data_IF_459973083096
#
_entry.id   IF_459973083096
#
_cell.length_a   1.000
_cell.length_b   1.000
_cell.length_c   1.000
_cell.angle_alpha   90.00
_cell.angle_beta   90.00
_cell.angle_gamma   90.00
#
_symmetry.space_group_name_H-M   'P 1'
#
loop_
_entity.id
_entity.type
_entity.pdbx_description
1 polymer ?
#
# COMPACT_ATOMS: atom_id res chain seq x y z
N UNK A 1 0.32 27.57 15.75
CA UNK A 1 -0.50 26.85 16.34
C UNK A 1 0.29 25.21 16.10
N UNK A 2 0.45 24.62 17.47
CA UNK A 2 0.99 23.25 17.31
C UNK A 2 0.34 21.95 17.77
N UNK A 3 0.18 21.39 16.49
CA UNK A 3 -0.18 20.23 16.47
C UNK A 3 -0.46 19.32 17.61
N UNK A 4 -1.59 19.15 18.03
CA UNK A 4 -2.05 18.46 19.67
C UNK A 4 -2.33 17.11 19.05
N UNK A 5 -1.47 16.29 18.91
CA UNK A 5 -1.39 14.61 18.72
C UNK A 5 -2.64 13.75 19.78
N UNK A 6 -3.15 13.36 19.40
CA UNK A 6 -4.25 12.64 20.20
C UNK A 6 -3.10 11.38 20.94
N UNK A 7 -3.66 11.18 21.98
CA UNK A 7 -2.95 9.88 22.82
C UNK A 7 -3.67 8.93 22.65
N UNK A 8 -4.36 9.01 22.06
CA UNK A 8 -5.61 7.40 21.70
C UNK A 8 -4.54 6.86 20.57
N UNK A 9 -3.97 5.63 21.10
CA UNK A 9 -3.49 4.28 20.32
C UNK A 9 -4.55 3.05 20.26
N UNK A 10 -4.34 2.71 18.52
CA UNK A 10 -5.49 1.89 18.17
C UNK A 10 -4.86 1.16 17.33
N UNK A 11 -4.81 -0.73 17.76
CA UNK A 11 -4.34 -1.44 17.34
C UNK A 11 -5.43 -2.53 16.69
N UNK A 12 -4.91 -2.93 15.42
CA UNK A 12 -5.32 -3.49 14.37
C UNK A 12 -4.94 -4.62 13.93
N UNK A 13 -4.90 -5.76 14.74
CA UNK A 13 -4.21 -7.30 13.62
C UNK A 13 -4.90 -7.71 12.11
N UNK A 14 -3.88 -7.92 11.70
CA UNK A 14 -3.63 -8.71 10.38
C UNK A 14 -2.98 -10.01 9.89
N UNK A 15 -3.46 -10.89 11.15
CA UNK A 15 -2.66 -12.15 10.95
C UNK A 15 -2.50 -13.11 9.83
N UNK A 16 -3.31 -12.46 8.77
CA UNK A 16 -2.92 -13.65 7.22
C UNK A 16 -2.16 -12.53 6.17
N UNK A 17 -1.96 -11.08 6.57
CA UNK A 17 -1.33 -10.20 5.43
C UNK A 17 0.18 -10.57 4.99
N UNK A 18 0.82 -11.61 6.14
CA UNK A 18 2.14 -11.79 5.82
C UNK A 18 2.56 -11.11 5.09
N UNK A 19 2.48 -9.68 5.72
CA UNK A 19 2.80 -8.06 4.85
C UNK A 19 4.35 -8.23 5.17
N UNK A 20 5.20 -7.80 3.90
CA UNK A 20 6.47 -7.63 3.89
C UNK A 20 6.78 -6.23 4.00
N UNK A 21 6.60 -5.09 3.59
CA UNK A 21 6.24 -3.63 3.19
C UNK A 21 4.91 -3.10 3.35
N UNK A 22 5.40 -1.85 3.83
CA UNK A 22 4.21 -0.85 3.87
C UNK A 22 4.70 0.76 3.43
N UNK A 23 3.60 1.69 3.09
CA UNK A 23 3.43 2.65 3.04
C UNK A 23 2.11 3.61 3.36
N UNK A 24 2.53 4.72 3.70
CA UNK A 24 0.89 5.43 3.58
C UNK A 24 1.35 6.99 2.66
N UNK A 25 -0.01 7.14 2.33
CA UNK A 25 -0.15 8.02 1.18
C UNK A 25 0.27 9.58 1.91
N UNK A 26 0.28 10.47 1.11
CA UNK A 26 0.77 11.59 1.18
C UNK A 26 -0.31 12.55 2.05
N UNK A 27 -1.62 11.99 1.96
CA UNK A 27 -2.53 12.67 2.89
C UNK A 27 -2.65 12.17 4.28
N UNK A 28 -1.90 10.85 5.14
CA UNK A 28 -2.07 10.28 5.68
C UNK A 28 -3.50 9.70 6.12
N UNK A 29 -4.24 9.63 5.02
CA UNK A 29 -5.97 8.64 5.00
C UNK A 29 -5.63 7.23 4.64
N UNK A 30 -4.73 7.08 4.23
CA UNK A 30 -4.49 5.30 3.83
C UNK A 30 -3.50 4.63 4.02
N UNK A 31 -3.02 3.40 4.48
CA UNK A 31 -1.42 2.63 4.38
C UNK A 31 -2.15 1.73 3.47
N UNK A 32 -1.42 1.12 2.64
CA UNK A 32 -1.22 -0.20 2.30
C UNK A 32 -0.33 -1.16 3.23
N UNK A 33 -0.38 -1.73 3.72
CA UNK A 33 0.46 -3.34 3.92
C UNK A 33 0.23 -4.42 2.66
N UNK A 34 1.41 -4.45 2.32
CA UNK A 34 2.05 -5.47 0.81
C UNK A 34 2.33 -6.83 0.98
N UNK A 35 1.56 -8.12 0.91
CA UNK A 35 2.34 -9.00 1.28
C UNK A 35 2.48 -9.60 -0.68
N UNK A 36 2.73 -10.73 -0.61
CA UNK A 36 3.01 -11.96 -1.67
C UNK A 36 1.76 -11.88 -2.72
N UNK A 37 0.70 -12.41 -1.83
CA UNK A 37 -0.69 -12.39 -2.63
C UNK A 37 -1.54 -11.01 -2.98
N UNK A 38 -1.50 -10.50 -1.81
CA UNK A 38 -2.58 -9.21 -2.27
C UNK A 38 -1.97 -8.25 -1.18
N UNK A 39 -2.40 -6.77 -1.52
CA UNK A 39 -2.13 -5.96 -0.99
C UNK A 39 -3.01 -5.34 -0.25
N UNK A 40 -3.02 -5.30 1.15
CA UNK A 40 -3.95 -4.68 1.82
C UNK A 40 -4.53 -3.13 2.15
N UNK A 41 -5.26 -2.66 1.99
CA UNK A 41 -5.52 -1.10 2.08
C UNK A 41 -6.32 -0.98 3.20
N UNK A 42 -5.57 0.10 4.26
CA UNK A 42 -6.35 0.16 5.30
C UNK A 42 -6.75 1.80 5.29
N UNK A 43 -7.22 2.04 5.63
CA UNK A 43 -8.40 3.48 6.42
C UNK A 43 -7.64 3.81 8.21
N UNK A 44 -7.12 5.14 7.29
CA UNK A 44 -6.31 5.66 8.82
C UNK A 44 -7.18 6.03 9.97
N UNK A 45 -8.41 7.01 8.82
CA UNK A 45 -9.46 7.32 9.88
C UNK A 45 -10.21 6.40 10.56
N UNK A 46 -10.60 5.35 9.74
CA UNK A 46 -11.38 4.17 10.17
C UNK A 46 -10.98 3.19 10.50
N UNK A 47 -9.99 2.99 11.43
CA UNK A 47 -9.09 1.75 11.26
C UNK A 47 -10.08 0.47 11.75
N UNK A 48 -10.79 0.52 12.73
CA UNK A 48 -12.07 -0.77 12.79
C UNK A 48 -12.63 -1.43 11.39
N UNK A 49 -12.74 -0.29 10.19
CA UNK A 49 -13.23 -1.07 9.04
C UNK A 49 -12.37 -2.23 8.64
N UNK A 50 -12.84 -3.06 7.84
CA UNK A 50 -12.58 -4.29 7.26
C UNK A 50 -11.83 -3.70 6.50
N UNK A 51 -10.37 -4.23 6.39
CA UNK A 51 -9.31 -3.92 5.18
C UNK A 51 -9.78 -4.22 3.87
N UNK A 52 -9.80 -3.35 2.56
CA UNK A 52 -9.52 -3.77 1.49
C UNK A 52 -8.69 -4.38 0.78
N UNK A 53 -8.89 -5.57 0.13
CA UNK A 53 -7.78 -6.08 -0.62
C UNK A 53 -7.54 -6.18 -2.07
N UNK A 54 -6.61 -6.11 -2.82
CA UNK A 54 -5.78 -5.92 -4.09
C UNK A 54 -5.34 -7.32 -4.59
N UNK A 55 -5.69 -8.45 -5.17
CA UNK A 55 -4.79 -9.49 -5.86
C UNK A 55 -4.05 -9.25 -6.44
N UNK A 56 -2.90 -9.70 -6.31
CA UNK A 56 -1.79 -9.81 -6.69
C UNK A 56 -1.71 -11.68 -7.71
N UNK A 57 -0.86 -10.96 -8.79
CA UNK A 57 -0.60 -12.44 -9.78
C UNK A 57 0.97 -12.82 -10.01
N UNK A 58 1.82 -12.73 -8.53
CA UNK A 58 3.07 -12.61 -8.56
C UNK A 58 3.40 -13.85 -7.06
N UNK A 59 4.44 -14.85 -7.46
CA UNK A 59 4.78 -15.67 -6.89
C UNK A 59 5.65 -15.11 -5.68
N UNK A 60 6.06 -13.67 -6.01
CA UNK A 60 7.29 -13.13 -5.35
C UNK A 60 6.59 -12.49 -4.60
N UNK A 61 7.62 -11.82 -2.77
CA UNK A 61 6.87 -11.29 -2.05
C UNK A 61 7.21 -9.86 -2.46
N UNK A 62 6.52 -8.94 -1.99
CA UNK A 62 6.62 -7.22 -2.61
C UNK A 62 8.05 -6.81 -1.61
N UNK A 63 9.20 -6.55 -1.97
CA UNK A 63 10.23 -5.95 -1.77
C UNK A 63 10.12 -4.54 -1.18
N UNK A 64 9.42 -3.35 -1.81
CA UNK A 64 9.15 -2.40 -1.30
C UNK A 64 7.80 -2.13 -1.89
N UNK A 65 7.37 -0.94 -0.96
CA UNK A 65 5.85 -0.33 -1.70
C UNK A 65 5.97 1.41 -1.20
N UNK A 66 5.67 2.31 -2.25
CA UNK A 66 5.78 3.45 -1.89
C UNK A 66 4.77 4.29 -2.34
N UNK A 67 3.74 4.74 -1.53
CA UNK A 67 2.67 6.08 -2.58
C UNK A 67 3.83 7.26 -3.30
N UNK A 68 2.60 7.54 -4.16
CA UNK A 68 3.16 9.07 -4.78
C UNK A 68 3.21 10.40 -3.65
N UNK A 69 4.30 11.13 -3.04
CA UNK A 69 4.45 11.82 -2.39
C UNK A 69 4.05 12.79 -2.82
N UNK A 70 3.18 13.18 -4.04
CA UNK A 70 2.55 14.21 -4.12
C UNK A 70 1.19 14.40 -4.18
N UNK A 71 0.48 15.03 -3.70
CA UNK A 71 -0.84 15.40 -3.83
C UNK A 71 -1.95 15.02 -5.14
N UNK A 72 -0.87 15.34 -6.28
CA UNK A 72 -1.31 15.50 -7.81
C UNK A 72 -1.29 14.20 -7.96
N UNK A 73 -2.21 12.99 -7.36
CA UNK A 73 -2.60 11.58 -7.80
C UNK A 73 -1.84 11.06 -6.60
N UNK A 74 -2.46 11.60 -5.33
CA UNK A 74 -1.84 10.91 -4.29
C UNK A 74 -2.86 9.70 -4.20
N UNK A 75 -3.48 9.37 -5.00
CA UNK A 75 -4.31 7.85 -5.33
C UNK A 75 -3.09 6.58 -5.92
N UNK A 76 -2.02 6.96 -6.38
CA UNK A 76 -1.07 6.29 -7.40
C UNK A 76 0.05 5.92 -6.29
N UNK A 77 0.43 4.81 -6.29
CA UNK A 77 1.64 3.84 -5.53
C UNK A 77 2.19 3.13 -6.40
N UNK A 78 3.42 2.34 -6.23
CA UNK A 78 4.50 1.42 -6.75
C UNK A 78 4.39 0.59 -5.58
N UNK A 79 4.78 -0.85 -5.90
CA UNK A 79 5.07 -2.39 -5.24
C UNK A 79 6.19 -2.65 -5.96
N UNK A 80 7.31 -3.07 -5.88
CA UNK A 80 8.49 -3.74 -6.37
C UNK A 80 8.19 -5.42 -6.25
N UNK A 81 8.36 -6.14 -6.93
CA UNK A 81 8.53 -7.24 -6.37
C UNK A 81 9.15 -8.20 -7.67
N UNK A 82 10.41 -9.01 -7.01
CA UNK A 82 11.70 -9.25 -8.30
C UNK A 82 12.11 -8.44 -8.64
N UNK A 83 12.29 -8.38 -10.22
CA UNK A 83 12.66 -7.97 -10.87
C UNK A 83 11.41 -7.01 -11.96
N UNK A 84 10.03 -6.51 -10.73
CA UNK A 84 9.52 -5.85 -11.51
C UNK A 84 8.48 -4.66 -10.50
N UNK A 85 8.13 -3.52 -11.12
CA UNK A 85 7.16 -2.79 -10.34
C UNK A 85 6.15 -2.59 -10.77
N UNK A 86 5.14 -2.65 -10.39
CA UNK A 86 3.79 -2.45 -10.33
C UNK A 86 3.05 -1.23 -9.83
N UNK A 87 2.39 -0.13 -10.57
CA UNK A 87 1.81 0.80 -10.00
C UNK A 87 0.22 0.49 -10.37
N UNK A 88 -0.28 1.09 -9.20
CA UNK A 88 -1.55 0.64 -8.78
C UNK A 88 -2.23 2.44 -8.69
N UNK A 89 -3.76 2.28 -8.84
CA UNK A 89 -4.00 3.41 -8.47
C UNK A 89 -5.47 2.96 -7.28
N UNK A 90 -5.37 3.85 -6.37
CA UNK A 90 -6.30 3.18 -5.37
C UNK A 90 -7.55 4.41 -5.52
N UNK A 91 -8.99 4.08 -5.53
CA UNK A 91 -10.01 5.03 -5.89
C UNK A 91 -11.52 4.50 -6.02
N UNK A 92 -12.29 5.56 -5.11
CA UNK A 92 -13.48 4.57 -4.79
C UNK A 92 -13.58 3.65 -3.99
N UNK A 93 -12.29 3.30 -3.19
CA UNK A 93 -12.56 2.36 -2.82
C UNK A 93 -12.28 0.93 -3.59
N UNK A 94 -11.18 1.17 -4.76
CA UNK A 94 -11.04 0.02 -5.07
C UNK A 94 -9.82 0.30 -5.89
N UNK A 95 -8.73 -1.08 -5.94
CA UNK A 95 -7.71 -0.70 -6.18
C UNK A 95 -7.26 -1.73 -7.56
N UNK A 96 -6.56 -0.75 -8.83
CA UNK A 96 -6.60 -1.61 -9.82
C UNK A 96 -4.95 -1.07 -10.47
N UNK A 97 -4.37 -2.16 -11.13
CA UNK A 97 -3.29 -2.27 -11.89
C UNK A 97 -3.30 -1.22 -12.55
N UNK A 98 -2.57 0.09 -12.94
CA UNK A 98 -2.37 0.59 -13.91
C UNK A 98 -1.48 0.20 -14.76
N UNK A 99 -0.48 -0.26 -14.51
CA UNK A 99 0.96 -0.57 -15.34
C UNK A 99 2.10 -0.90 -14.56
N UNK A 100 2.96 -2.00 -15.61
CA UNK A 100 3.69 -2.40 -14.88
C UNK A 100 5.25 -2.25 -15.69
N UNK A 101 6.01 -1.75 -14.78
CA UNK A 101 7.85 -1.51 -15.41
C UNK A 101 8.54 -2.57 -15.09
N UNK A 102 9.16 -2.83 -16.44
CA UNK A 102 9.90 -4.05 -16.53
C UNK A 102 11.39 -3.64 -17.48
N UNK A 103 12.38 -3.84 -16.52
CA UNK A 103 13.98 -3.36 -17.24
C UNK A 103 14.82 -3.92 -16.22
N UNK A 104 14.96 -4.04 -14.85
CA UNK A 104 16.37 -4.62 -13.70
C UNK A 104 16.71 -5.63 -14.41
N UNK A 105 17.39 -6.49 -14.76
CA UNK A 105 18.17 -7.65 -14.70
C UNK A 105 18.90 -8.43 -13.49
N UNK A 106 18.31 -7.44 -11.86
CA UNK A 106 18.77 -8.46 -10.83
C UNK A 106 17.60 -7.96 -10.21
N UNK A 107 16.91 -8.33 -9.03
CA UNK A 107 16.42 -8.11 -7.96
C UNK A 107 16.21 -6.86 -7.21
N UNK A 108 15.40 -6.29 -7.23
CA UNK A 108 15.01 -4.73 -6.79
C UNK A 108 13.85 -4.50 -5.46
#
# INVERSE_FOLDING_TARGET
MAARWSSENVVVEFRDAQATAMSVDCLGSHAVLSGRRFLYMVNLEAPSEQPRKIGRQSKWDVGTVQWKPHRDEAHVFAASSNQRVDLYSWKDGCGEIHSSLQGHTRVI
#
